data_IF_346466327123
#
_entry.id   IF_346466327123
#
_cell.length_a   1.000
_cell.length_b   1.000
_cell.length_c   1.000
_cell.angle_alpha   90.00
_cell.angle_beta   90.00
_cell.angle_gamma   90.00
#
_symmetry.space_group_name_H-M   'P 1'
#
loop_
_entity.id
_entity.type
_entity.pdbx_description
1 polymer ?
#
# COMPACT_ATOMS: atom_id res chain seq x y z
N UNK A 1 2.41 -9.10 1.09
CA UNK A 1 2.32 -8.01 2.18
C UNK A 1 3.72 -7.09 1.98
N UNK A 2 4.94 -7.37 1.65
CA UNK A 2 6.11 -6.64 1.42
C UNK A 2 5.71 -4.98 0.80
N UNK A 3 5.15 -5.03 -0.61
CA UNK A 3 5.09 -3.91 -0.98
C UNK A 3 3.93 -3.31 -0.10
N UNK A 4 3.03 -3.36 -0.08
CA UNK A 4 2.17 -2.94 1.00
C UNK A 4 2.25 -2.29 2.35
N UNK A 5 2.75 -3.48 3.51
CA UNK A 5 3.80 -2.34 4.30
C UNK A 5 4.49 -1.56 3.83
N UNK A 6 5.66 -1.40 2.86
CA UNK A 6 6.44 -0.51 2.65
C UNK A 6 6.14 1.16 2.43
N UNK A 7 4.67 0.75 1.66
CA UNK A 7 3.99 2.14 1.35
C UNK A 7 3.65 2.57 2.58
N UNK A 8 3.09 1.43 3.38
CA UNK A 8 2.73 2.31 5.07
C UNK A 8 3.49 3.29 5.61
N UNK A 9 5.00 2.45 5.65
CA UNK A 9 5.98 3.01 6.48
C UNK A 9 6.36 4.29 5.41
N UNK A 10 6.42 4.39 3.61
CA UNK A 10 6.89 5.25 3.18
C UNK A 10 5.81 6.47 3.39
N UNK A 11 4.22 6.35 3.70
CA UNK A 11 3.58 6.91 4.46
C UNK A 11 3.59 7.72 5.31
N UNK A 12 3.71 7.08 6.55
CA UNK A 12 4.22 7.68 7.70
C UNK A 12 5.46 8.74 7.89
N UNK A 13 6.65 8.17 7.10
CA UNK A 13 7.95 9.12 6.87
C UNK A 13 7.34 10.35 6.22
N UNK A 14 6.95 10.37 5.15
CA UNK A 14 6.56 11.55 4.38
C UNK A 14 5.44 12.18 5.16
N UNK A 15 4.48 11.72 6.10
CA UNK A 15 3.73 12.93 6.73
C UNK A 15 4.27 13.60 7.99
N UNK A 16 5.57 12.32 8.67
CA UNK A 16 6.63 12.99 9.23
C UNK A 16 7.08 14.09 9.06
N UNK A 17 7.70 13.80 7.94
CA UNK A 17 9.26 15.04 7.47
C UNK A 17 7.90 16.11 6.96
N UNK A 18 6.60 16.29 6.23
CA UNK A 18 5.67 16.96 6.40
C UNK A 18 5.47 17.81 7.50
N UNK A 19 5.33 17.04 8.77
CA UNK A 19 4.97 17.96 9.86
C UNK A 19 6.13 18.97 10.34
N UNK A 20 7.27 18.69 10.50
CA UNK A 20 8.83 19.14 10.55
C UNK A 20 9.01 20.00 9.68
N UNK A 21 8.53 19.87 8.20
CA UNK A 21 8.69 21.20 7.17
C UNK A 21 8.11 22.31 6.98
N UNK A 22 6.54 22.01 7.43
CA UNK A 22 5.22 22.73 7.78
C UNK A 22 5.95 23.30 9.27
N UNK A 23 6.81 22.77 10.03
CA UNK A 23 7.24 23.61 11.30
C UNK A 23 8.11 24.48 11.49
N UNK A 24 9.04 24.06 10.18
CA UNK A 24 10.09 25.09 9.94
C UNK A 24 9.45 26.46 9.33
N UNK A 25 8.90 26.38 8.58
CA UNK A 25 8.25 27.87 7.72
C UNK A 25 7.13 28.31 8.89
N UNK A 26 7.00 27.93 10.10
CA UNK A 26 5.98 28.62 10.79
C UNK A 26 4.72 28.34 10.78
N UNK A 27 4.49 27.19 9.67
CA UNK A 27 3.06 27.11 9.69
C UNK A 27 1.95 25.97 10.18
N UNK A 28 2.65 24.93 10.81
CA UNK A 28 2.80 23.72 11.77
C UNK A 28 3.68 24.16 13.22
N UNK A 29 2.81 22.78 13.81
CA UNK A 29 2.99 22.91 15.14
C UNK A 29 3.96 20.87 14.76
N UNK A 30 4.99 21.26 15.21
CA UNK A 30 5.79 19.71 14.24
C UNK A 30 4.95 18.68 15.54
N UNK A 31 5.45 18.96 16.69
CA UNK A 31 5.29 18.47 18.03
C UNK A 31 3.84 17.63 17.73
N UNK A 32 2.77 18.78 17.90
CA UNK A 32 1.18 18.17 18.00
C UNK A 32 0.92 17.05 16.55
N UNK A 33 1.10 17.55 15.62
CA UNK A 33 1.21 16.94 14.45
C UNK A 33 1.88 15.28 14.37
N UNK A 34 3.18 14.75 15.14
CA UNK A 34 3.56 13.53 15.13
C UNK A 34 2.78 13.30 16.38
N UNK A 35 2.61 14.06 17.40
CA UNK A 35 1.64 13.00 18.17
C UNK A 35 0.86 12.88 18.08
N UNK A 36 -0.20 13.33 17.22
CA UNK A 36 -1.44 12.81 16.77
C UNK A 36 -1.29 11.63 15.94
N UNK A 37 -0.01 11.74 14.84
CA UNK A 37 0.23 10.55 14.07
C UNK A 37 -0.02 9.26 15.06
N UNK A 38 0.97 9.55 15.97
CA UNK A 38 1.42 8.46 16.85
C UNK A 38 0.78 7.64 17.95
N UNK A 39 -0.32 8.64 18.15
CA UNK A 39 -1.46 8.71 18.93
C UNK A 39 -2.82 7.19 18.11
N UNK A 40 -3.32 7.82 16.89
CA UNK A 40 -3.62 6.94 15.66
C UNK A 40 -3.25 5.95 16.01
N UNK A 41 -2.11 5.63 15.66
CA UNK A 41 -1.29 4.10 15.62
C UNK A 41 -1.57 3.08 16.84
N UNK A 42 -1.26 3.98 17.75
CA UNK A 42 -1.74 3.56 19.33
C UNK A 42 -3.22 2.69 19.23
N UNK A 43 -3.87 3.95 19.13
CA UNK A 43 -5.51 3.53 18.85
C UNK A 43 -5.70 2.87 18.35
N UNK A 44 -5.22 2.57 17.15
CA UNK A 44 -5.49 1.65 16.17
C UNK A 44 -5.13 0.46 16.37
N UNK A 45 -3.81 0.53 17.14
CA UNK A 45 -3.87 -1.23 17.36
C UNK A 45 -4.39 -1.61 18.68
N UNK A 46 -4.88 -0.62 19.48
CA UNK A 46 -5.51 -0.71 20.73
C UNK A 46 -6.84 -1.39 19.88
N UNK A 47 -7.68 -1.01 19.41
CA UNK A 47 -8.70 -0.83 18.90
C UNK A 47 -8.49 -2.48 18.05
N UNK A 48 -7.78 -2.34 17.19
CA UNK A 48 -7.31 -3.79 16.60
C UNK A 48 -7.43 -5.44 17.55
N UNK A 49 -6.64 -5.38 18.43
CA UNK A 49 -6.22 -6.00 19.66
C UNK A 49 -7.04 -6.27 20.42
N UNK A 50 -7.81 -5.36 20.67
CA UNK A 50 -8.60 -5.87 22.27
C UNK A 50 -10.32 -5.31 21.85
N UNK A 51 -10.89 -4.55 21.14
CA UNK A 51 -11.94 -4.13 20.60
C UNK A 51 -12.57 -5.36 19.40
N UNK A 52 -11.95 -5.39 18.32
CA UNK A 52 -12.08 -5.99 17.62
C UNK A 52 -12.46 -7.43 17.66
N UNK A 53 -11.55 -8.13 18.29
CA UNK A 53 -12.05 -9.78 18.50
C UNK A 53 -13.21 -10.09 19.23
N UNK A 54 -13.28 -9.57 20.78
CA UNK A 54 -14.68 -9.40 21.01
C UNK A 54 -16.43 -9.14 19.20
N UNK A 55 -16.19 -8.36 19.38
CA UNK A 55 -16.72 -7.74 18.58
C UNK A 55 -17.01 -8.70 17.20
N UNK A 56 -16.37 -8.65 16.55
CA UNK A 56 -16.10 -10.15 15.67
C UNK A 56 -16.84 -11.32 15.49
N UNK A 57 -16.44 -12.01 16.96
CA UNK A 57 -17.05 -12.78 17.31
C UNK A 57 -18.28 -12.69 17.71
N UNK A 58 -18.81 -12.07 18.24
CA UNK A 58 -20.30 -11.45 18.75
C UNK A 58 -21.18 -11.35 17.85
N UNK A 59 -20.60 -10.50 16.46
CA UNK A 59 -21.52 -10.43 14.94
C UNK A 59 -21.39 -11.93 14.58
N UNK A 60 -20.51 -12.58 14.01
CA UNK A 60 -20.25 -13.87 13.48
C UNK A 60 -21.02 -14.79 14.37
N UNK A 61 -21.52 -14.79 15.21
CA UNK A 61 -22.56 -15.63 16.03
C UNK A 61 -23.67 -15.19 15.91
N UNK A 62 -24.07 -14.42 15.95
CA UNK A 62 -25.69 -13.22 15.64
C UNK A 62 -26.07 -13.13 14.21
N UNK A 63 -25.01 -13.30 13.30
CA UNK A 63 -25.41 -12.65 11.88
C UNK A 63 -24.38 -13.46 10.88
N UNK A 64 -24.45 -14.78 10.55
CA UNK A 64 -23.52 -15.41 10.05
C UNK A 64 -23.54 -15.12 8.82
N UNK A 65 -24.48 -14.74 7.95
CA UNK A 65 -24.57 -14.38 6.57
C UNK A 65 -24.03 -12.98 5.90
N UNK A 66 -24.67 -12.14 6.62
CA UNK A 66 -24.52 -10.65 6.02
C UNK A 66 -24.03 -9.12 7.16
N UNK A 67 -23.89 -9.62 8.42
CA UNK A 67 -23.40 -8.54 9.89
C UNK A 67 -21.48 -8.36 9.53
N UNK A 68 -21.21 -9.36 8.81
CA UNK A 68 -19.55 -9.24 8.82
C UNK A 68 -19.10 -7.98 7.80
N UNK A 69 -20.07 -8.17 6.84
CA UNK A 69 -19.42 -7.12 5.67
C UNK A 69 -19.79 -6.03 6.00
N UNK A 70 -20.83 -5.51 7.14
CA UNK A 70 -21.46 -4.09 7.04
C UNK A 70 -19.77 -3.29 8.13
N UNK A 71 -20.13 -4.67 9.41
CA UNK A 71 -19.10 -4.07 10.40
C UNK A 71 -17.34 -3.89 9.58
N UNK A 72 -17.12 -4.67 8.50
CA UNK A 72 -15.69 -4.36 8.24
C UNK A 72 -15.96 -3.00 7.90
N UNK A 73 -16.73 -3.02 6.64
CA UNK A 73 -16.85 -1.81 5.95
C UNK A 73 -17.17 -0.27 6.83
N UNK A 74 -18.07 -0.49 7.76
CA UNK A 74 -17.70 0.31 9.18
C UNK A 74 -16.73 0.88 9.31
N UNK A 75 -15.69 -0.04 9.85
CA UNK A 75 -14.78 0.19 10.72
C UNK A 75 -13.54 0.56 9.56
N UNK A 76 -13.62 0.15 8.21
CA UNK A 76 -12.79 0.64 7.24
C UNK A 76 -12.81 1.64 7.30
N UNK A 77 -13.87 2.41 6.92
CA UNK A 77 -14.83 4.03 6.96
C UNK A 77 -14.04 4.54 7.71
N UNK A 78 -14.25 4.20 9.22
CA UNK A 78 -14.44 4.55 10.54
C UNK A 78 -12.98 5.17 11.02
N UNK A 79 -11.53 4.22 10.75
CA UNK A 79 -10.43 3.92 10.64
C UNK A 79 -9.78 4.78 9.44
N UNK A 80 -10.23 4.80 8.54
CA UNK A 80 -10.07 5.92 7.48
C UNK A 80 -10.24 7.07 7.91
N UNK A 81 -11.27 7.47 8.25
CA UNK A 81 -11.41 8.93 8.41
C UNK A 81 -11.05 9.28 9.62
N UNK A 82 -11.28 8.09 10.71
CA UNK A 82 -9.71 8.58 11.72
C UNK A 82 -8.31 8.73 11.74
N UNK A 83 -7.95 8.07 10.41
CA UNK A 83 -6.09 8.29 9.82
C UNK A 83 -6.21 9.90 9.27
N UNK A 84 -7.02 9.99 8.64
CA UNK A 84 -7.13 11.19 7.72
C UNK A 84 -7.60 12.25 8.90
N UNK A 85 -8.23 12.73 9.39
CA UNK A 85 -9.19 13.75 10.41
C UNK A 85 -8.38 13.58 11.37
N UNK A 86 -7.77 13.00 12.07
CA UNK A 86 -6.99 12.85 13.24
C UNK A 86 -5.63 13.27 13.30
N UNK A 87 -5.83 11.56 12.92
CA UNK A 87 -4.11 10.78 12.58
C UNK A 87 -2.81 11.66 11.92
N UNK A 88 -3.84 12.49 10.71
CA UNK A 88 -2.42 13.06 9.97
C UNK A 88 -1.90 12.17 8.56
N UNK A 89 -2.39 10.98 8.35
CA UNK A 89 -1.70 9.74 7.82
C UNK A 89 -3.21 9.61 6.51
N UNK A 90 -2.54 8.98 5.22
CA UNK A 90 -3.32 8.58 4.31
C UNK A 90 -4.61 8.09 5.17
N UNK A 91 -5.72 7.87 4.47
CA UNK A 91 -6.90 7.31 5.20
C UNK A 91 -6.37 5.84 4.01
N UNK A 92 -6.12 5.57 3.36
CA UNK A 92 -5.52 4.06 2.66
C UNK A 92 -4.35 3.64 4.13
N UNK A 93 -4.21 4.09 4.96
CA UNK A 93 -3.48 3.07 6.15
C UNK A 93 -4.02 2.81 7.17
N UNK A 94 -5.88 3.79 7.34
CA UNK A 94 -6.58 3.39 8.04
C UNK A 94 -7.26 2.12 7.39
N UNK A 95 -7.42 2.10 6.18
CA UNK A 95 -7.93 0.54 6.03
C UNK A 95 -7.42 -0.26 5.98
N UNK A 96 -6.18 -0.21 5.73
CA UNK A 96 -5.03 -1.22 5.89
C UNK A 96 -4.99 -1.84 6.92
N UNK A 97 -4.55 -0.94 8.19
CA UNK A 97 -5.00 -1.72 9.19
C UNK A 97 -5.81 -2.03 9.68
N UNK A 98 -6.98 -1.94 9.60
CA UNK A 98 -8.22 -2.72 9.42
C UNK A 98 -8.00 -3.76 8.89
N UNK A 99 -7.95 -4.34 7.91
CA UNK A 99 -7.64 -5.13 6.83
C UNK A 99 -6.91 -6.41 7.98
N UNK A 100 -5.96 -5.70 8.35
CA UNK A 100 -4.48 -6.78 9.04
C UNK A 100 -5.03 -7.29 10.19
N UNK A 101 -6.05 -6.75 11.18
CA UNK A 101 -7.06 -6.58 12.22
C UNK A 101 -8.04 -7.76 11.88
N UNK A 102 -8.48 -7.81 10.62
CA UNK A 102 -9.75 -8.05 10.65
C UNK A 102 -9.19 -9.82 10.25
N UNK A 103 -7.99 -9.81 9.42
CA UNK A 103 -7.35 -11.19 8.73
C UNK A 103 -6.63 -11.96 10.34
N UNK A 104 -6.98 -11.46 11.41
CA UNK A 104 -6.48 -12.28 12.81
C UNK A 104 -8.15 -12.60 13.78
N UNK A 105 -9.08 -12.54 12.82
CA UNK A 105 -10.46 -12.70 13.48
C UNK A 105 -10.75 -13.88 12.54
N UNK A 106 -12.29 -14.37 13.03
CA UNK A 106 -13.07 -15.42 12.44
C UNK A 106 -13.79 -14.75 10.95
N UNK A 107 -13.60 -13.70 11.07
CA UNK A 107 -14.36 -12.95 9.94
C UNK A 107 -13.63 -13.13 8.53
N UNK A 108 -12.38 -13.19 8.94
CA UNK A 108 -11.57 -13.66 7.33
C UNK A 108 -12.08 -14.58 6.37
N UNK A 109 -12.82 -15.67 6.91
CA UNK A 109 -13.40 -16.36 5.95
C UNK A 109 -14.31 -15.80 4.77
N UNK A 110 -15.10 -15.27 5.47
CA UNK A 110 -16.58 -14.91 4.35
C UNK A 110 -16.33 -13.12 4.10
N UNK A 111 -15.90 -12.54 4.20
CA UNK A 111 -15.40 -11.39 4.23
C UNK A 111 -14.37 -11.34 3.09
N UNK A 112 -13.94 -11.79 2.40
CA UNK A 112 -12.65 -11.24 1.34
C UNK A 112 -13.43 -11.66 -0.19
N UNK A 113 -14.65 -11.97 -0.31
CA UNK A 113 -15.23 -12.38 -1.50
C UNK A 113 -16.66 -11.09 -1.71
N UNK A 114 -17.69 -10.55 0.01
CA UNK A 114 -18.21 -9.14 -0.27
C UNK A 114 -16.99 -7.86 -0.62
N UNK A 115 -15.61 -7.65 0.19
CA UNK A 115 -14.97 -6.78 0.16
C UNK A 115 -14.07 -6.93 -1.59
N UNK A 116 -13.88 -8.05 -2.43
CA UNK A 116 -13.28 -7.98 -3.44
C UNK A 116 -14.87 -7.80 -4.85
N UNK A 117 -16.26 -8.14 -4.56
CA UNK A 117 -16.93 -7.87 -4.84
C UNK A 117 -17.10 -6.46 -5.66
N UNK A 118 -16.99 -5.65 -3.85
CA UNK A 118 -17.19 -4.04 -3.85
C UNK A 118 -15.96 -3.70 -4.74
N UNK A 119 -14.65 -4.21 -4.05
CA UNK A 119 -13.21 -3.68 -4.90
C UNK A 119 -13.62 -3.55 -6.37
N UNK A 120 -13.44 -5.28 -6.39
CA UNK A 120 -13.28 -5.13 -8.24
C UNK A 120 -14.57 -4.57 -9.22
N UNK A 121 -15.75 -4.56 -8.53
CA UNK A 121 -16.39 -4.00 -9.28
C UNK A 121 -17.28 -2.76 -9.14
N UNK A 122 -16.54 -1.87 -8.22
CA UNK A 122 -17.59 -0.55 -8.12
C UNK A 122 -16.11 0.48 -7.80
N UNK A 123 -15.71 0.13 -6.96
CA UNK A 123 -14.86 1.21 -6.04
C UNK A 123 -13.39 1.44 -6.46
N UNK A 124 -12.60 0.18 -7.35
CA UNK A 124 -11.19 0.04 -7.75
C UNK A 124 -11.73 0.97 -8.74
N UNK A 125 -12.77 0.62 -10.07
CA UNK A 125 -12.93 1.45 -11.17
C UNK A 125 -13.43 2.67 -11.11
N UNK A 126 -14.11 3.16 -10.55
CA UNK A 126 -14.52 4.54 -9.97
C UNK A 126 -12.95 5.25 -9.70
N UNK A 127 -12.42 4.68 -8.63
CA UNK A 127 -10.85 5.62 -8.17
C UNK A 127 -10.22 5.92 -9.48
N UNK A 128 -9.67 4.73 -10.36
CA UNK A 128 -8.98 5.17 -11.51
C UNK A 128 -9.65 6.05 -12.69
N UNK A 129 -11.42 6.23 -12.67
CA UNK A 129 -11.96 7.18 -13.37
C UNK A 129 -11.25 8.38 -12.62
N UNK A 130 -11.53 8.87 -11.46
CA UNK A 130 -11.63 9.50 -10.76
C UNK A 130 -9.92 10.56 -11.06
N UNK A 131 -9.12 9.46 -10.72
CA UNK A 131 -7.88 9.74 -10.94
C UNK A 131 -7.51 10.55 -12.50
N UNK A 132 -8.13 9.35 -13.18
CA UNK A 132 -8.16 10.27 -14.64
C UNK A 132 -8.96 11.31 -14.85
N UNK A 133 -10.06 12.04 -14.08
CA UNK A 133 -10.97 12.90 -14.47
C UNK A 133 -9.95 14.27 -13.89
N UNK A 134 -8.80 14.40 -12.75
CA UNK A 134 -8.17 15.10 -12.25
C UNK A 134 -6.98 15.38 -13.70
N UNK A 135 -6.81 14.30 -14.22
CA UNK A 135 -6.13 14.77 -15.61
C UNK A 135 -6.39 15.30 -16.95
N UNK A 136 -7.54 16.80 -16.13
CA UNK A 136 -7.85 17.77 -17.36
C UNK A 136 -6.47 18.19 -17.81
N UNK A 137 -7.01 18.87 -19.85
CA UNK A 137 -5.57 19.23 -19.81
C UNK A 137 -5.27 20.05 -19.61
N UNK A 138 -3.74 20.11 -18.96
CA UNK A 138 -3.16 21.40 -18.30
C UNK A 138 -2.89 22.33 -19.83
N UNK A 139 -3.22 23.31 -19.84
CA UNK A 139 -2.44 24.39 -20.91
C UNK A 139 -1.30 23.86 -21.44
N UNK A 140 -0.74 23.54 -21.05
CA UNK A 140 0.65 23.54 -21.24
C UNK A 140 0.59 21.30 -21.42
N UNK A 141 0.20 20.79 -22.45
CA UNK A 141 -0.11 19.08 -22.28
C UNK A 141 0.93 18.65 -22.26
N UNK A 142 2.82 18.83 -21.75
CA UNK A 142 3.61 18.11 -21.54
C UNK A 142 4.46 19.22 -20.68
N UNK A 143 4.98 18.34 -19.59
CA UNK A 143 5.68 18.60 -18.62
C UNK A 143 6.97 19.37 -18.80
N UNK A 144 6.88 20.22 -18.22
CA UNK A 144 8.48 21.58 -18.44
C UNK A 144 9.76 20.70 -18.44
N UNK A 145 10.90 20.70 -18.73
CA UNK A 145 12.32 20.20 -18.92
C UNK A 145 12.25 19.52 -17.38
N UNK A 146 11.97 20.66 -16.74
CA UNK A 146 12.22 20.16 -15.14
C UNK A 146 11.20 19.80 -14.46
N UNK A 147 9.97 19.18 -14.98
CA UNK A 147 8.80 18.08 -14.82
C UNK A 147 9.10 17.11 -15.29
N UNK A 148 10.14 16.80 -16.38
CA UNK A 148 10.49 15.74 -16.64
C UNK A 148 11.77 14.87 -16.51
N UNK A 149 12.98 16.05 -16.05
CA UNK A 149 13.85 15.62 -14.60
C UNK A 149 12.70 14.89 -13.07
N UNK A 150 12.29 16.02 -13.09
CA UNK A 150 11.05 15.28 -11.53
C UNK A 150 10.93 13.63 -11.99
N UNK A 151 10.19 13.46 -12.83
CA UNK A 151 9.42 12.27 -13.33
C UNK A 151 10.59 11.28 -13.42
N UNK A 152 11.53 11.50 -13.99
CA UNK A 152 12.74 10.48 -14.15
C UNK A 152 13.46 10.29 -12.75
N UNK A 153 13.43 11.54 -11.77
CA UNK A 153 14.37 11.21 -10.63
C UNK A 153 12.88 10.58 -9.90
N UNK A 154 11.93 10.63 -9.75
CA UNK A 154 10.59 10.24 -9.04
C UNK A 154 10.84 8.43 -9.23
N UNK A 155 10.73 8.03 -10.34
CA UNK A 155 10.36 6.83 -11.10
C UNK A 155 12.00 6.28 -10.37
N UNK A 156 13.08 6.75 -10.75
CA UNK A 156 14.27 6.25 -10.10
C UNK A 156 14.32 6.24 -9.13
N UNK A 157 14.27 7.05 -7.92
CA UNK A 157 14.40 7.09 -6.42
C UNK A 157 13.86 5.88 -5.87
N UNK A 158 12.38 5.81 -6.55
CA UNK A 158 11.19 5.28 -5.82
C UNK A 158 11.55 3.56 -6.12
N UNK A 159 12.25 3.65 -7.72
CA UNK A 159 12.21 1.85 -8.17
C UNK A 159 13.23 1.49 -7.73
N UNK A 160 14.71 2.03 -7.85
CA UNK A 160 15.76 1.69 -7.26
C UNK A 160 16.08 1.84 -5.51
N UNK A 161 15.57 2.74 -4.75
CA UNK A 161 15.50 2.46 -3.39
C UNK A 161 14.05 1.40 -2.86
N UNK A 162 13.23 1.78 -3.44
CA UNK A 162 12.52 0.05 -3.07
C UNK A 162 12.88 -1.60 -3.52
N UNK A 163 13.70 -1.24 -4.38
CA UNK A 163 14.04 -2.34 -4.82
C UNK A 163 15.43 -2.90 -4.41
N UNK A 164 15.81 -1.92 -4.25
CA UNK A 164 17.36 -1.73 -2.88
C UNK A 164 16.87 -2.24 -1.85
N UNK A 165 16.05 -1.73 -1.41
CA UNK A 165 16.18 -1.88 0.50
C UNK A 165 15.19 -3.45 0.52
N UNK A 166 14.29 -3.91 -0.54
CA UNK A 166 13.93 -5.03 -0.87
C UNK A 166 14.96 -6.35 -1.01
N UNK A 167 15.76 -6.15 -1.78
CA UNK A 167 16.97 -7.00 -1.74
C UNK A 167 17.88 -7.13 -0.73
N UNK A 168 18.07 -5.76 -0.17
CA UNK A 168 18.74 -6.40 1.49
C UNK A 168 18.44 -6.78 2.77
N UNK A 169 16.89 -6.38 2.46
CA UNK A 169 15.51 -7.37 2.73
C UNK A 169 15.54 -8.94 3.05
N UNK A 170 16.73 -9.25 1.66
CA UNK A 170 16.60 -11.50 1.82
C UNK A 170 15.31 -10.99 0.64
N UNK A 171 14.99 -10.41 0.23
CA UNK A 171 14.23 -11.17 -1.43
C UNK A 171 14.63 -11.35 -2.63
N UNK A 172 14.56 -11.95 -3.28
CA UNK A 172 15.01 -12.33 -4.52
C UNK A 172 15.74 -10.71 -5.37
N UNK A 173 16.29 -10.58 -6.62
CA UNK A 173 16.19 -10.10 -7.52
C UNK A 173 15.31 -8.90 -8.33
N UNK A 174 14.42 -10.35 -8.67
CA UNK A 174 12.90 -10.15 -9.22
C UNK A 174 12.05 -9.53 -8.20
N UNK A 175 11.58 -10.67 -7.03
CA UNK A 175 11.02 -9.61 -5.74
C UNK A 175 11.12 -8.30 -5.55
N UNK A 176 12.69 -8.10 -5.89
CA UNK A 176 12.49 -6.16 -5.23
C UNK A 176 12.59 -6.30 -6.50
N UNK A 177 12.69 -6.21 -7.67
CA UNK A 177 12.35 -5.22 -8.77
C UNK A 177 10.48 -5.03 -8.90
N UNK A 178 9.92 -5.80 -8.64
CA UNK A 178 8.50 -6.35 -7.72
C UNK A 178 7.86 -5.13 -6.50
N UNK A 179 9.12 -5.19 -5.93
CA UNK A 179 8.76 -3.95 -4.86
C UNK A 179 9.19 -2.64 -5.35
N UNK A 180 9.96 -2.60 -6.38
CA UNK A 180 10.39 -1.54 -6.35
C UNK A 180 9.13 -0.65 -7.58
N UNK A 181 9.40 -1.47 -8.74
CA UNK A 181 8.06 -1.09 -9.77
C UNK A 181 6.91 -0.46 -9.02
N UNK A 182 6.60 -1.57 -7.97
CA UNK A 182 5.30 -1.39 -6.80
C UNK A 182 5.10 0.61 -6.19
N UNK A 183 5.97 0.70 -5.96
CA UNK A 183 6.70 1.96 -4.80
C UNK A 183 6.89 2.77 -5.92
N UNK A 184 6.77 3.08 -7.13
CA UNK A 184 7.02 4.09 -7.92
C UNK A 184 5.71 4.78 -8.06
N UNK A 185 4.65 4.52 -7.96
CA UNK A 185 3.52 4.98 -8.14
C UNK A 185 3.57 6.36 -6.48
N UNK A 186 3.43 7.28 -7.37
CA UNK A 186 2.33 8.66 -6.41
C UNK A 186 1.33 9.00 -6.31
N UNK A 187 0.52 9.56 -5.17
CA UNK A 187 -0.69 9.33 -4.60
C UNK A 187 -0.89 10.59 -4.51
N UNK A 188 -2.28 10.49 -3.95
CA UNK A 188 -2.74 11.84 -3.02
C UNK A 188 -1.87 12.48 -1.72
N UNK A 189 -0.99 12.10 -1.06
CA UNK A 189 -0.10 12.58 -0.67
C UNK A 189 1.01 13.84 -0.99
N UNK A 190 0.98 13.20 -2.46
CA UNK A 190 2.31 13.89 -3.17
C UNK A 190 1.31 15.21 -3.39
N UNK A 191 0.34 15.13 -4.00
CA UNK A 191 -0.91 16.01 -4.17
C UNK A 191 -1.26 17.55 -2.92
N UNK A 192 -1.29 16.63 -2.26
CA UNK A 192 -1.72 17.49 -0.85
C UNK A 192 -0.40 18.95 -0.30
N UNK A 193 0.55 17.78 -0.68
CA UNK A 193 2.19 18.14 -0.52
C UNK A 193 2.11 19.97 -1.17
N UNK A 194 1.66 19.21 -2.34
CA UNK A 194 1.86 20.19 -3.58
C UNK A 194 1.36 21.15 -3.49
N UNK A 195 -0.42 21.16 -2.97
CA UNK A 195 -1.63 22.17 -3.11
C UNK A 195 -0.68 23.07 -1.68
N UNK A 196 -0.89 22.39 -0.36
CA UNK A 196 0.03 22.89 1.11
C UNK A 196 1.42 24.26 -0.18
N UNK A 197 2.30 23.45 -0.82
CA UNK A 197 3.40 23.94 -1.03
C UNK A 197 2.97 25.39 -1.85
N UNK A 198 1.51 25.03 -2.31
CA UNK A 198 1.22 26.22 -3.67
C UNK A 198 0.49 27.31 -2.41
N UNK A 199 -0.75 26.93 -1.31
CA UNK A 199 -1.03 27.51 -0.13
C UNK A 199 0.36 28.61 0.32
N UNK A 200 1.17 28.10 0.28
CA UNK A 200 2.10 28.81 0.72
C UNK A 200 3.07 29.64 0.45
N UNK A 201 2.42 29.74 -1.21
CA UNK A 201 3.33 30.75 -2.01
C UNK A 201 4.89 29.98 -2.37
N UNK A 202 5.05 28.69 -1.79
CA UNK A 202 6.57 28.07 -1.89
C UNK A 202 6.65 27.13 -3.34
N UNK A 203 5.48 27.09 -4.08
CA UNK A 203 5.04 26.50 -5.08
C UNK A 203 4.39 27.51 -6.20
N UNK A 204 5.14 28.38 -7.39
CA UNK A 204 4.81 28.40 -8.38
C UNK A 204 3.95 27.59 -9.04
N UNK A 205 2.74 28.16 -9.97
CA UNK A 205 1.66 27.38 -10.50
C UNK A 205 2.48 26.79 -11.57
N UNK A 206 3.22 26.63 -12.06
CA UNK A 206 4.31 25.77 -13.77
C UNK A 206 4.34 24.66 -12.25
N UNK A 207 4.95 24.77 -11.60
CA UNK A 207 5.75 23.68 -10.16
C UNK A 207 4.66 22.85 -9.96
N UNK A 208 3.54 23.07 -9.30
CA UNK A 208 2.35 22.62 -9.38
C UNK A 208 2.01 21.83 -10.23
N UNK A 209 1.74 22.28 -11.44
CA UNK A 209 1.09 21.42 -12.90
C UNK A 209 2.38 20.38 -13.06
N UNK A 210 3.46 20.53 -13.33
CA UNK A 210 4.39 19.56 -13.06
C UNK A 210 4.39 18.11 -12.64
N UNK A 211 4.11 18.63 -10.61
CA UNK A 211 3.86 17.43 -9.73
C UNK A 211 2.81 17.08 -9.94
N UNK A 212 1.48 17.94 -10.07
CA UNK A 212 0.49 16.79 -10.82
C UNK A 212 0.74 15.80 -11.68
N UNK A 213 1.38 16.50 -12.90
CA UNK A 213 1.84 15.65 -14.42
C UNK A 213 2.42 14.48 -14.13
N UNK A 214 3.73 14.36 -13.00
CA UNK A 214 4.27 13.85 -12.92
C UNK A 214 3.98 12.65 -11.79
N UNK A 215 2.47 13.41 -10.75
CA UNK A 215 1.94 12.12 -10.18
C UNK A 215 0.88 11.35 -11.35
N UNK A 216 0.73 11.97 -11.55
CA UNK A 216 -0.54 10.97 -12.62
C UNK A 216 0.45 9.75 -13.40
N UNK A 217 1.24 10.37 -14.19
CA UNK A 217 2.18 9.46 -14.84
C UNK A 217 3.10 8.53 -14.28
N UNK A 218 3.40 8.89 -13.14
CA UNK A 218 3.86 7.38 -12.15
C UNK A 218 2.51 6.53 -12.13
N UNK A 219 1.53 6.79 -11.51
CA UNK A 219 0.24 6.42 -10.96
C UNK A 219 -0.33 5.39 -12.35
N UNK A 220 0.25 5.80 -13.48
CA UNK A 220 -0.43 5.13 -15.03
C UNK A 220 0.99 4.48 -14.98
N UNK A 221 1.70 4.55 -15.30
CA UNK A 221 2.80 3.46 -15.55
C UNK A 221 3.10 2.71 -14.20
N UNK A 222 3.06 2.70 -12.76
CA UNK A 222 3.25 1.45 -12.01
C UNK A 222 2.52 0.61 -12.45
N UNK A 223 1.40 0.17 -13.01
CA UNK A 223 0.47 -0.97 -13.44
C UNK A 223 1.39 -1.90 -14.41
N UNK A 224 1.97 -1.02 -15.17
CA UNK A 224 2.33 -1.28 -16.60
C UNK A 224 3.58 -1.71 -16.06
N UNK A 225 4.78 -1.58 -15.30
CA UNK A 225 5.77 -1.63 -14.73
C UNK A 225 5.71 -3.22 -14.34
N UNK A 226 4.98 -3.12 -13.14
CA UNK A 226 4.56 -4.53 -12.45
C UNK A 226 4.06 -5.36 -13.48
N UNK A 227 3.28 -5.20 -14.39
CA UNK A 227 2.62 -6.16 -15.05
C UNK A 227 4.03 -6.71 -16.15
N UNK A 228 4.96 -6.13 -16.71
CA UNK A 228 6.12 -6.34 -16.82
C UNK A 228 7.02 -7.15 -15.90
N UNK A 229 6.84 -6.96 -14.63
CA UNK A 229 7.85 -7.48 -13.92
C UNK A 229 6.99 -9.15 -12.95
N UNK A 230 5.90 -9.03 -13.41
CA UNK A 230 4.93 -10.55 -13.41
C UNK A 230 4.89 -11.26 -14.99
N UNK A 231 5.18 -10.90 -16.53
CA UNK A 231 4.91 -11.03 -17.71
C UNK A 231 6.35 -11.74 -17.61
N UNK A 232 6.12 -13.30 -17.67
CA UNK A 232 7.68 -13.92 -18.46
C UNK A 232 8.25 -14.86 -17.61
N UNK A 233 8.65 -15.99 -17.95
CA UNK A 233 9.26 -16.98 -17.97
C UNK A 233 10.55 -17.59 -16.53
N UNK A 234 11.17 -19.11 -16.92
CA UNK A 234 11.79 -19.34 -15.93
C UNK A 234 12.82 -18.54 -16.25
N UNK A 235 13.67 -17.69 -15.20
CA UNK A 235 14.97 -17.39 -14.98
C UNK A 235 15.86 -17.64 -16.15
N UNK A 236 16.36 -16.93 -16.78
CA UNK A 236 17.94 -17.06 -17.56
C UNK A 236 18.95 -17.11 -16.92
N UNK A 237 18.80 -16.63 -15.60
CA UNK A 237 20.84 -16.85 -15.14
C UNK A 237 20.26 -18.01 -13.86
N UNK A 238 21.53 -19.53 -14.50
CA UNK A 238 21.24 -20.45 -13.29
C UNK A 238 21.42 -19.52 -12.07
N UNK A 239 20.84 -19.64 -11.13
CA UNK A 239 21.41 -19.38 -9.54
C UNK A 239 21.38 -20.52 -8.97
N UNK A 240 22.27 -21.55 -9.01
CA UNK A 240 23.12 -22.44 -8.34
C UNK A 240 23.49 -22.01 -6.86
N UNK A 241 23.58 -21.36 -6.36
CA UNK A 241 24.52 -21.38 -4.95
C UNK A 241 23.24 -20.98 -3.45
N UNK A 242 23.12 -22.12 -3.06
CA UNK A 242 23.02 -22.56 -1.42
C UNK A 242 22.23 -22.75 -0.26
N UNK A 243 21.53 -23.98 -0.87
CA UNK A 243 20.60 -24.58 -0.09
C UNK A 243 21.07 -25.40 1.68
N UNK A 244 21.30 -24.83 2.42
CA UNK A 244 22.22 -26.04 3.68
C UNK A 244 20.88 -26.40 4.48
N UNK A 245 19.74 -26.77 3.77
CA UNK A 245 19.01 -27.44 4.60
C UNK A 245 17.91 -28.42 4.53
N UNK A 246 17.75 -28.92 2.86
CA UNK A 246 16.93 -29.49 2.65
C UNK A 246 17.20 -31.12 2.49
N UNK A 247 16.55 -31.40 3.37
CA UNK A 247 16.57 -33.02 3.24
C UNK A 247 16.21 -33.58 1.84
N UNK A 248 17.17 -34.52 1.25
CA UNK A 248 17.03 -35.18 0.04
C UNK A 248 15.71 -35.86 0.17
N UNK A 249 14.40 -35.36 -0.24
CA UNK A 249 13.56 -35.88 -0.63
C UNK A 249 13.74 -37.47 -1.10
N UNK A 250 13.80 -38.72 -0.29
CA UNK A 250 13.19 -40.02 -0.71
C UNK A 250 12.58 -40.54 0.26
N UNK A 251 11.53 -40.76 -0.22
CA UNK A 251 10.08 -41.62 1.19
C UNK A 251 8.83 -41.09 0.68
N UNK A 252 8.54 -40.45 -0.23
CA UNK A 252 6.46 -40.34 -0.23
C UNK A 252 6.31 -41.75 -1.41
N UNK A 253 6.93 -42.32 -2.37
CA UNK A 253 6.37 -43.43 -3.11
C UNK A 253 6.29 -44.40 -2.35
N UNK A 254 7.41 -45.01 -1.46
CA UNK A 254 7.62 -46.40 -0.55
C UNK A 254 6.19 -46.44 0.78
N UNK A 255 5.90 -45.41 1.17
CA UNK A 255 4.37 -45.32 1.60
C UNK A 255 3.21 -45.60 1.58
N UNK A 256 2.74 -45.04 0.49
CA UNK A 256 1.84 -45.52 -0.33
C UNK A 256 1.51 -47.04 -0.47
N UNK A 257 2.53 -47.46 -1.39
CA UNK A 257 2.64 -48.87 -1.61
C UNK A 257 2.65 -49.93 -0.01
N UNK A 258 3.52 -49.49 1.01
CA UNK A 258 2.82 -50.11 2.23
C UNK A 258 1.51 -50.02 2.99
N UNK A 259 0.23 -48.81 2.55
CA UNK A 259 -0.65 -48.50 2.92
C UNK A 259 -1.84 -49.45 2.29
N UNK A 260 -1.47 -49.70 0.90
CA UNK A 260 -2.11 -50.67 0.11
C UNK A 260 -2.01 -52.29 0.40
N UNK A 261 -0.58 -53.20 0.95
CA UNK A 261 -0.86 -54.34 1.31
C UNK A 261 -1.25 -54.34 2.73
N UNK A 262 -1.53 -53.55 3.16
CA UNK A 262 -2.09 -53.92 4.57
C UNK A 262 -3.72 -53.87 4.46
N UNK A 263 -4.35 -54.11 3.61
CA UNK A 263 -5.92 -54.43 3.59
C UNK A 263 -6.29 -55.56 2.56
N UNK A 264 -4.86 -56.46 2.36
CA UNK A 264 -5.31 -57.65 1.68
C UNK A 264 -4.92 -58.55 2.59
#
# INVERSE_FOLDING_TARGET
MTILGAAVMDDILAMGLLAIVTGLVGLGQPLPSLLRMIGFLILSFGIGRWLLPPIARWIARRYPNEGGLALVVALVMGMSWAAAAWGGVAAITGAYLTGLWIARTPLQEHIPQGVQTLGDGLLIPIFFVAVGLEAQPLDRGMLSLFGMALLLLAVLSKGLGGGFGAWLGGLTPREALQVGAGMVSRGEVALVIATLGRQMGILGPGLYTDILLMTMFTTVLTPILLRLTFLEGPWPFPLRIWNPGAPASRGMGEDIARLQASRR
#
